data_IF_044196373687
#
_entry.id   IF_044196373687
#
_cell.length_a   1.000
_cell.length_b   1.000
_cell.length_c   1.000
_cell.angle_alpha   90.00
_cell.angle_beta   90.00
_cell.angle_gamma   90.00
#
_symmetry.space_group_name_H-M   'P 1'
#
loop_
_entity.id
_entity.type
_entity.pdbx_description
1 polymer ?
#
# COMPACT_ATOMS: atom_id res chain seq x y z
N UNK A 1 -3.83 -14.85 -6.56
CA UNK A 1 -3.21 -14.67 -5.49
C UNK A 1 -1.36 -13.89 -5.62
N UNK A 2 -1.29 -13.14 -5.48
CA UNK A 2 0.20 -12.33 -4.95
C UNK A 2 0.27 -11.91 -3.63
N UNK A 3 1.79 -13.15 -3.07
CA UNK A 3 2.28 -12.80 -1.91
C UNK A 3 3.28 -12.02 -1.96
N UNK A 4 4.18 -11.03 -1.48
CA UNK A 4 5.30 -10.27 -1.82
C UNK A 4 5.83 -9.84 -0.30
N UNK A 5 6.85 -10.04 -0.34
CA UNK A 5 7.77 -9.17 1.21
C UNK A 5 8.88 -8.63 0.36
N UNK A 6 9.09 -7.26 0.38
CA UNK A 6 10.12 -6.47 -0.18
C UNK A 6 11.03 -5.87 0.92
N UNK A 7 12.32 -5.76 0.86
CA UNK A 7 12.80 -4.78 1.74
C UNK A 7 14.29 -4.17 0.89
N UNK A 8 14.15 -3.07 0.48
CA UNK A 8 15.40 -2.28 -0.38
C UNK A 8 15.28 -1.07 -0.14
N UNK A 9 15.97 0.04 -0.68
CA UNK A 9 16.09 1.26 -0.11
C UNK A 9 14.88 1.90 -1.31
N UNK A 10 14.94 1.65 -2.40
CA UNK A 10 13.25 2.01 -2.99
C UNK A 10 12.78 0.68 -3.64
N UNK A 11 10.85 0.40 -3.69
CA UNK A 11 10.85 -0.11 -4.00
C UNK A 11 9.58 0.63 -4.77
N UNK A 12 9.33 -0.03 -6.27
CA UNK A 12 8.18 0.42 -7.11
C UNK A 12 7.38 -0.86 -7.66
N UNK A 13 6.28 -1.35 -7.09
CA UNK A 13 5.70 -2.39 -7.80
C UNK A 13 4.68 -1.61 -8.42
N UNK A 14 3.86 -2.71 -9.66
CA UNK A 14 2.81 -2.97 -9.72
C UNK A 14 1.99 -4.36 -9.82
N UNK A 15 0.74 -4.54 -8.88
CA UNK A 15 0.86 -5.76 -9.07
C UNK A 15 -1.34 -5.63 -9.42
N UNK A 16 -1.29 -6.40 -10.25
CA UNK A 16 -2.81 -6.81 -10.32
C UNK A 16 -2.70 -8.26 -10.03
N UNK A 17 -4.04 -8.77 -9.46
CA UNK A 17 -4.44 -10.37 -9.14
C UNK A 17 -6.02 -10.44 -8.02
N UNK A 18 -6.68 -11.14 -8.42
CA UNK A 18 -7.63 -11.26 -7.52
C UNK A 18 -8.13 -10.97 -5.91
N UNK A 19 -6.22 -11.55 -5.48
CA UNK A 19 -5.77 -11.38 -4.18
C UNK A 19 -4.28 -10.99 -4.09
N UNK A 20 -4.26 -9.87 -3.18
CA UNK A 20 -2.84 -9.41 -3.18
C UNK A 20 -2.74 -9.20 -1.61
N UNK A 21 -1.53 -9.46 -1.06
CA UNK A 21 -0.71 -9.54 0.40
C UNK A 21 0.90 -9.15 0.23
N UNK A 22 0.57 -7.80 0.30
CA UNK A 22 2.10 -7.00 0.33
C UNK A 22 2.76 -6.43 1.75
N UNK A 23 3.61 -6.77 1.88
CA UNK A 23 5.16 -6.06 3.03
C UNK A 23 5.86 -5.52 2.34
N UNK A 24 6.01 -4.53 2.53
CA UNK A 24 6.83 -3.54 2.06
C UNK A 24 8.05 -2.60 3.16
N UNK A 25 9.13 -2.87 3.38
CA UNK A 25 10.14 -1.80 4.23
C UNK A 25 10.84 -1.44 3.26
N UNK A 26 10.94 0.17 3.29
CA UNK A 26 11.71 0.57 2.30
C UNK A 26 12.01 2.09 2.87
N UNK A 27 12.90 3.32 2.41
CA UNK A 27 12.95 4.54 2.92
C UNK A 27 11.81 4.86 1.30
N UNK A 28 11.49 4.48 0.41
CA UNK A 28 10.86 5.11 -0.66
C UNK A 28 9.83 4.13 -1.39
N UNK A 29 8.36 4.28 -1.03
CA UNK A 29 7.49 3.29 -1.50
C UNK A 29 6.40 3.91 -2.78
N UNK A 30 6.47 3.37 -3.95
CA UNK A 30 5.37 3.30 -4.81
C UNK A 30 5.40 2.41 -5.30
N UNK A 31 3.53 2.12 -4.37
CA UNK A 31 2.58 0.74 -4.97
C UNK A 31 1.55 1.25 -5.80
N UNK A 32 0.92 0.44 -6.99
CA UNK A 32 0.01 0.50 -7.75
C UNK A 32 -0.70 -0.84 -7.31
N UNK A 33 -2.12 -0.90 -6.95
CA UNK A 33 -2.28 -2.29 -6.93
C UNK A 33 -3.98 -2.21 -7.53
N UNK A 34 -4.26 -3.23 -8.57
CA UNK A 34 -5.48 -3.51 -8.46
C UNK A 34 -6.23 -4.69 -8.61
N UNK A 35 -7.04 -5.22 -7.76
CA UNK A 35 -7.72 -6.95 -7.12
C UNK A 35 -8.75 -6.45 -6.54
N UNK A 36 -9.31 -7.72 -6.48
CA UNK A 36 -10.67 -7.59 -5.56
C UNK A 36 -10.30 -7.60 -4.27
N UNK A 37 -9.44 -8.54 -3.69
CA UNK A 37 -9.28 -8.50 -1.82
C UNK A 37 -7.51 -7.87 -2.10
N UNK A 38 -7.58 -6.67 -1.00
CA UNK A 38 -5.95 -5.92 -1.32
C UNK A 38 -5.65 -6.18 0.82
N UNK A 39 -4.84 -6.75 1.02
CA UNK A 39 -3.85 -6.05 2.40
C UNK A 39 -2.38 -5.77 2.23
N UNK A 40 -2.33 -4.82 2.57
CA UNK A 40 -1.26 -3.80 2.50
C UNK A 40 -0.36 -3.70 4.00
N UNK A 41 0.89 -3.76 4.23
CA UNK A 41 1.03 -3.21 5.25
C UNK A 41 2.48 -2.73 4.40
N UNK A 42 3.22 -1.25 4.96
CA UNK A 42 3.89 -0.85 4.74
C UNK A 42 4.86 -0.02 5.98
N UNK A 43 6.34 -0.02 6.21
CA UNK A 43 6.76 0.83 6.91
C UNK A 43 7.68 1.78 5.80
N UNK A 44 7.86 2.54 6.21
CA UNK A 44 8.85 3.62 4.79
C UNK A 44 8.95 5.10 5.35
N UNK A 45 10.15 5.75 5.07
CA UNK A 45 9.78 7.74 5.41
C UNK A 45 8.88 8.12 4.38
N UNK A 46 8.57 7.39 2.68
CA UNK A 46 8.01 8.40 1.89
C UNK A 46 6.80 7.32 1.55
N UNK A 47 5.64 7.40 1.37
CA UNK A 47 4.83 6.36 0.56
C UNK A 47 3.95 6.71 -0.66
N UNK A 48 4.17 6.45 -1.51
CA UNK A 48 2.95 6.68 -2.56
C UNK A 48 1.82 5.52 -3.30
N UNK A 49 0.69 5.63 -2.62
CA UNK A 49 -0.05 3.85 -3.16
C UNK A 49 -1.49 4.94 -3.56
N UNK A 50 -1.37 4.08 -5.35
CA UNK A 50 -2.64 4.17 -5.92
C UNK A 50 -3.51 2.65 -5.70
N UNK A 51 -4.49 2.76 -4.92
CA UNK A 51 -5.18 1.18 -5.49
C UNK A 51 -6.85 1.11 -5.09
N UNK A 52 -7.06 -0.34 -6.41
CA UNK A 52 -8.50 0.09 -6.90
C UNK A 52 -8.92 -1.18 -6.56
N UNK A 53 -10.02 -1.96 -5.91
CA UNK A 53 -10.24 -2.77 -4.87
C UNK A 53 -11.56 -3.15 -4.57
N UNK A 54 -12.58 -3.91 -4.24
CA UNK A 54 -13.72 -4.09 -3.57
C UNK A 54 -13.22 -4.06 -1.89
N UNK A 55 -12.37 -4.76 -1.78
CA UNK A 55 -11.80 -4.76 0.08
C UNK A 55 -10.62 -4.71 0.00
N UNK A 56 -10.41 -3.14 0.94
CA UNK A 56 -8.97 -2.82 1.04
C UNK A 56 -8.39 -3.25 2.92
N UNK A 57 -7.66 -3.37 2.91
CA UNK A 57 -7.04 -3.52 4.35
C UNK A 57 -5.75 -3.01 4.15
N UNK A 58 -5.38 -1.43 4.61
CA UNK A 58 -4.20 -0.93 4.66
C UNK A 58 -3.62 -0.79 6.31
N UNK A 59 -2.26 -1.25 6.17
CA UNK A 59 -1.31 -0.78 7.65
C UNK A 59 -0.19 0.11 7.06
N UNK A 60 0.34 1.26 7.53
CA UNK A 60 1.38 2.14 7.16
C UNK A 60 1.92 2.78 8.34
N UNK A 61 3.07 2.99 8.29
CA UNK A 61 3.70 3.92 9.20
C UNK A 61 4.94 4.53 8.50
N UNK A 62 4.58 5.75 8.13
CA UNK A 62 5.79 6.80 7.45
C UNK A 62 5.42 8.55 7.74
N UNK A 63 6.66 8.85 7.76
CA UNK A 63 6.22 10.24 7.89
C UNK A 63 6.06 11.16 6.68
N UNK A 64 6.07 10.82 5.57
CA UNK A 64 4.98 11.77 4.57
C UNK A 64 4.13 10.04 3.71
N UNK A 65 2.64 10.29 3.33
CA UNK A 65 1.93 9.40 2.79
C UNK A 65 0.93 9.79 1.87
N UNK A 66 0.66 9.59 0.63
CA UNK A 66 0.07 10.39 0.03
C UNK A 66 -0.41 8.77 -0.65
N UNK A 67 -1.68 9.02 -0.39
CA UNK A 67 -2.76 7.44 -0.55
C UNK A 67 -3.81 8.15 -1.95
N UNK A 68 -4.34 7.10 -2.82
CA UNK A 68 -5.42 7.19 -4.02
C UNK A 68 -6.14 5.97 -4.22
N UNK A 69 -7.45 5.69 -3.11
CA UNK A 69 -7.71 4.45 -3.07
C UNK A 69 -9.47 4.42 -3.52
N UNK A 70 -9.90 3.45 -4.71
CA UNK A 70 -11.18 3.32 -4.60
C UNK A 70 -11.25 2.25 -4.72
N UNK A 71 -12.10 1.89 -3.60
CA UNK A 71 -12.79 1.02 -2.92
C UNK A 71 -14.03 0.78 -1.89
N UNK A 72 -14.73 -0.45 -1.99
CA UNK A 72 -16.00 -0.54 -1.66
C UNK A 72 -16.00 -0.51 -0.23
N UNK A 73 -14.97 -0.94 0.15
CA UNK A 73 -14.55 -1.47 2.15
C UNK A 73 -12.86 -1.23 2.10
N UNK A 74 -13.25 0.06 3.22
CA UNK A 74 -12.08 0.76 3.43
C UNK A 74 -11.42 0.06 5.04
N UNK A 75 -10.32 -0.83 5.07
CA UNK A 75 -9.71 -0.09 7.01
C UNK A 75 -8.45 0.38 6.12
N UNK A 76 -8.22 1.39 7.06
CA UNK A 76 -6.91 1.90 6.57
C UNK A 76 -6.60 2.20 8.43
N UNK A 77 -5.28 1.93 8.66
CA UNK A 77 -4.46 2.42 10.05
C UNK A 77 -3.59 3.63 9.19
N UNK A 78 -3.14 4.41 9.19
CA UNK A 78 -1.95 5.52 9.17
C UNK A 78 -1.28 6.10 9.79
N UNK A 79 -0.18 5.81 10.47
CA UNK A 79 0.24 6.96 11.15
C UNK A 79 1.21 7.21 10.89
N UNK A 80 1.01 8.61 10.73
CA UNK A 80 1.80 9.66 9.64
C UNK A 80 2.55 11.08 10.03
N UNK A 81 3.19 11.73 9.71
CA UNK A 81 3.42 13.21 10.19
C UNK A 81 2.82 14.43 9.06
N UNK A 82 2.16 13.52 7.24
CA UNK A 82 1.98 14.15 6.88
C UNK A 82 1.14 13.17 5.98
N UNK A 83 0.16 13.01 6.30
CA UNK A 83 -1.12 12.42 5.19
C UNK A 83 -1.95 13.05 4.12
N UNK A 84 -1.65 12.60 3.18
CA UNK A 84 -2.52 13.30 1.74
C UNK A 84 -3.58 12.43 1.45
N UNK A 85 -4.71 12.16 1.16
CA UNK A 85 -5.61 11.21 0.74
C UNK A 85 -6.47 11.61 -0.81
#
# INVERSE_FOLDING_TARGET
>A
MVKLHTASEMVKLHTASEMVKLHTASEMVKLHTASEMVKLQTASETVKLHTTSEILKLHTASEMVKLHIASEMVKLHTASEILKL
#
